data_IF_128965514732
#
_entry.id   IF_128965514732
#
_cell.length_a   1.000
_cell.length_b   1.000
_cell.length_c   1.000
_cell.angle_alpha   90.00
_cell.angle_beta   90.00
_cell.angle_gamma   90.00
#
_symmetry.space_group_name_H-M   'P 1'
#
loop_
_entity.id
_entity.type
_entity.pdbx_description
1 polymer ?
#
# COMPACT_ATOMS: atom_id res chain seq x y z
N UNK A 1 -23.01 37.24 -40.61
CA UNK A 1 -22.97 37.31 -39.15
C UNK A 1 -22.54 36.04 -38.85
N UNK A 2 -21.59 35.61 -39.53
CA UNK A 2 -20.96 34.40 -39.09
C UNK A 2 -20.55 33.91 -37.46
N UNK A 3 -21.18 33.72 -36.33
CA UNK A 3 -20.73 33.48 -35.04
C UNK A 3 -19.55 32.60 -35.49
N UNK A 4 -18.59 32.79 -35.70
CA UNK A 4 -17.38 32.11 -35.21
C UNK A 4 -17.22 31.72 -33.68
N UNK A 5 -17.66 30.14 -33.67
CA UNK A 5 -17.44 29.18 -33.04
C UNK A 5 -16.23 29.67 -32.26
N UNK A 6 -15.95 29.98 -31.00
CA UNK A 6 -14.59 30.12 -30.29
C UNK A 6 -13.96 29.02 -30.10
N UNK A 7 -12.60 28.54 -30.63
CA UNK A 7 -11.70 27.63 -30.40
C UNK A 7 -11.03 27.43 -29.12
N UNK A 8 -11.24 26.47 -28.32
CA UNK A 8 -10.89 26.32 -27.12
C UNK A 8 -9.46 27.03 -26.34
N UNK A 9 -9.20 28.17 -26.17
CA UNK A 9 -7.92 28.18 -25.04
C UNK A 9 -7.38 27.24 -24.11
N UNK A 10 -6.33 26.92 -23.82
CA UNK A 10 -6.26 25.67 -22.26
C UNK A 10 -6.97 26.19 -21.31
N UNK A 11 -7.46 27.37 -21.24
CA UNK A 11 -7.63 27.90 -20.10
C UNK A 11 -6.74 28.34 -19.01
N UNK A 12 -7.58 28.95 -17.79
CA UNK A 12 -6.25 29.64 -16.88
C UNK A 12 -5.37 28.41 -15.94
N UNK A 13 -6.34 27.09 -16.30
CA UNK A 13 -6.11 26.34 -15.36
C UNK A 13 -4.46 25.31 -16.23
N UNK A 14 -5.13 25.30 -17.78
CA UNK A 14 -3.49 24.50 -18.51
C UNK A 14 -2.38 25.51 -18.89
N UNK A 15 -2.58 27.22 -18.54
CA UNK A 15 -1.66 27.82 -17.81
C UNK A 15 -0.77 27.81 -16.92
N UNK A 16 -1.73 27.89 -15.64
CA UNK A 16 -1.09 27.22 -14.40
C UNK A 16 -0.28 25.95 -14.53
N UNK A 17 -1.15 24.46 -14.85
CA UNK A 17 0.34 23.74 -14.72
C UNK A 17 0.98 24.18 -15.86
N UNK A 18 1.13 24.51 -16.77
CA UNK A 18 2.40 25.16 -17.97
C UNK A 18 3.67 25.72 -16.87
N UNK A 19 2.98 26.44 -16.20
CA UNK A 19 4.06 27.50 -15.42
C UNK A 19 4.54 26.37 -14.24
N UNK A 20 3.84 25.69 -13.43
CA UNK A 20 4.31 24.88 -12.78
C UNK A 20 5.36 24.19 -13.69
N UNK A 21 5.26 23.60 -14.06
CA UNK A 21 5.81 22.83 -15.22
C UNK A 21 7.72 23.41 -15.48
N UNK A 22 7.39 24.56 -16.18
CA UNK A 22 8.47 25.18 -16.33
C UNK A 22 9.42 25.78 -15.50
N UNK A 23 9.05 25.44 -14.42
CA UNK A 23 9.35 26.36 -12.76
C UNK A 23 9.86 24.73 -11.72
N UNK A 24 9.58 23.40 -12.46
CA UNK A 24 10.07 21.85 -12.11
C UNK A 24 9.07 22.27 -11.11
N UNK A 25 7.81 22.51 -10.73
CA UNK A 25 7.50 21.91 -9.87
C UNK A 25 6.62 20.83 -10.40
N UNK A 26 6.51 19.46 -9.46
CA UNK A 26 6.11 18.27 -9.34
C UNK A 26 4.93 18.16 -8.37
N UNK A 27 3.72 18.54 -8.54
CA UNK A 27 2.75 17.99 -8.02
C UNK A 27 1.88 16.91 -8.49
N UNK A 28 1.41 15.83 -7.42
CA UNK A 28 0.94 14.72 -7.80
C UNK A 28 -0.07 14.03 -6.90
N UNK A 29 -0.77 13.21 -6.96
CA UNK A 29 -1.75 12.76 -5.53
C UNK A 29 -0.80 11.17 -5.68
N UNK A 30 -0.38 11.05 -4.52
CA UNK A 30 -0.02 9.95 -4.08
C UNK A 30 -1.17 8.47 -3.78
N UNK A 31 -1.48 8.05 -4.47
CA UNK A 31 -2.82 6.98 -4.17
C UNK A 31 -2.77 5.66 -3.39
N UNK A 32 -1.23 5.95 -2.94
CA UNK A 32 -1.14 4.67 -1.74
C UNK A 32 -0.79 5.47 -0.29
N UNK A 33 -0.42 6.78 -0.22
CA UNK A 33 -0.29 7.57 0.66
C UNK A 33 -1.79 8.59 0.97
N UNK A 34 -2.24 8.49 0.50
CA UNK A 34 -4.07 9.35 0.21
C UNK A 34 -3.16 10.68 0.98
N UNK A 35 -2.76 11.38 -0.16
CA UNK A 35 -1.60 12.52 0.04
C UNK A 35 -1.09 13.16 -1.20
N UNK A 36 -0.69 14.52 -0.82
CA UNK A 36 0.14 14.91 -2.02
C UNK A 36 1.43 14.63 -1.90
N UNK A 37 2.09 14.48 -3.23
CA UNK A 37 3.64 14.08 -3.34
C UNK A 37 4.28 15.32 -4.01
N UNK A 38 4.61 16.31 -3.28
CA UNK A 38 5.44 17.49 -4.36
C UNK A 38 6.95 17.56 -4.19
N UNK A 39 7.31 17.89 -4.96
CA UNK A 39 8.69 18.44 -5.34
C UNK A 39 9.42 19.16 -6.06
N UNK A 40 10.27 20.08 -5.87
CA UNK A 40 10.63 21.40 -7.17
C UNK A 40 10.28 22.59 -6.24
N UNK A 41 9.24 23.02 -4.78
CA UNK A 41 9.19 24.11 -4.38
C UNK A 41 10.28 24.01 -3.22
N UNK A 42 10.95 25.14 -3.01
CA UNK A 42 11.42 26.16 -1.85
C UNK A 42 10.76 26.06 -0.92
N UNK A 43 10.94 25.42 0.21
CA UNK A 43 10.16 25.05 1.57
C UNK A 43 10.67 24.48 2.57
N UNK A 44 10.20 24.05 4.21
CA UNK A 44 10.86 23.27 4.66
C UNK A 44 9.44 22.26 5.04
N UNK A 45 10.53 21.09 5.54
CA UNK A 45 9.94 19.29 5.18
C UNK A 45 8.89 19.74 6.13
N UNK A 46 7.73 19.07 5.63
CA UNK A 46 6.70 18.79 6.47
C UNK A 46 5.25 19.58 6.03
N UNK A 47 6.06 20.97 5.27
CA UNK A 47 5.07 22.14 5.12
C UNK A 47 4.79 22.38 3.39
N UNK A 48 5.28 21.15 2.73
CA UNK A 48 5.09 21.15 1.35
C UNK A 48 3.88 21.61 0.50
N UNK A 49 2.38 21.48 0.85
CA UNK A 49 1.31 21.66 0.63
C UNK A 49 1.10 23.47 0.35
N UNK A 50 1.38 23.86 1.89
CA UNK A 50 1.83 25.12 1.57
C UNK A 50 2.56 25.98 1.14
N UNK A 51 3.79 25.54 1.03
CA UNK A 51 5.08 26.02 0.57
C UNK A 51 4.48 26.10 -1.35
N UNK A 52 4.02 25.07 -1.60
CA UNK A 52 3.53 25.04 -3.43
C UNK A 52 2.27 26.29 -3.36
N UNK A 53 1.74 26.24 -2.75
CA UNK A 53 0.81 27.37 -2.41
C UNK A 53 1.63 28.98 -2.97
N UNK A 54 1.82 28.79 -1.54
CA UNK A 54 2.95 29.99 -1.68
C UNK A 54 3.73 30.14 -3.04
N UNK A 55 4.50 29.41 -3.60
CA UNK A 55 5.46 29.71 -4.39
C UNK A 55 4.68 29.60 -5.74
N UNK A 56 3.88 28.87 -6.06
CA UNK A 56 2.96 28.92 -7.20
C UNK A 56 2.22 30.25 -7.26
N UNK A 57 1.53 31.12 -6.35
CA UNK A 57 0.77 32.37 -5.96
C UNK A 57 2.40 33.29 -6.47
N UNK A 58 3.56 33.21 -6.56
CA UNK A 58 4.29 34.19 -6.66
C UNK A 58 4.81 34.14 -7.95
N UNK A 59 5.04 32.93 -8.80
CA UNK A 59 4.65 32.29 -10.35
C UNK A 59 3.70 33.47 -11.00
N UNK A 60 2.68 32.87 -10.42
CA UNK A 60 1.30 33.42 -11.33
C UNK A 60 1.75 34.93 -10.97
N UNK A 61 1.94 35.87 -10.45
CA UNK A 61 2.09 37.14 -10.10
C UNK A 61 3.01 37.42 -11.16
N UNK A 62 4.15 36.98 -11.71
CA UNK A 62 5.27 37.45 -12.15
C UNK A 62 4.97 36.99 -14.05
N UNK A 63 4.03 36.22 -14.19
CA UNK A 63 3.30 36.21 -15.12
C UNK A 63 2.03 36.48 -15.62
N UNK A 64 1.62 37.52 -14.46
CA UNK A 64 0.35 38.32 -14.77
C UNK A 64 -0.92 37.30 -15.08
N UNK A 65 -0.79 35.96 -14.11
CA UNK A 65 -2.11 35.14 -14.48
C UNK A 65 -2.86 35.36 -12.71
N UNK A 66 -3.69 35.31 -12.10
CA UNK A 66 -4.80 35.39 -11.32
C UNK A 66 -4.12 34.58 -10.28
N UNK A 67 -3.87 34.90 -9.17
CA UNK A 67 -3.63 34.26 -7.78
C UNK A 67 -5.00 33.41 -7.59
N UNK A 68 -6.07 33.74 -7.51
CA UNK A 68 -7.19 33.02 -7.36
C UNK A 68 -7.30 31.75 -7.65
N UNK A 69 -6.48 31.71 -8.92
CA UNK A 69 -6.56 30.18 -10.06
C UNK A 69 -5.72 29.11 -9.23
N UNK A 70 -4.79 29.72 -8.17
CA UNK A 70 -4.18 28.60 -7.66
C UNK A 70 -4.85 27.84 -6.32
N UNK A 71 -5.64 28.86 -5.70
CA UNK A 71 -6.92 28.35 -4.81
C UNK A 71 -8.05 27.32 -4.95
N UNK A 72 -8.29 28.18 -6.40
CA UNK A 72 -9.62 27.31 -7.11
C UNK A 72 -8.74 26.08 -8.00
N UNK A 73 -7.88 26.08 -8.16
CA UNK A 73 -7.35 24.83 -9.20
C UNK A 73 -6.03 23.93 -8.88
N UNK A 74 -5.68 24.36 -7.61
CA UNK A 74 -4.00 23.38 -7.48
C UNK A 74 -4.77 22.27 -7.15
N UNK A 75 -5.74 22.09 -6.06
CA UNK A 75 -6.01 20.83 -5.71
C UNK A 75 -6.71 19.78 -7.14
N UNK A 76 -7.17 20.70 -7.61
CA UNK A 76 -7.82 19.56 -8.45
C UNK A 76 -6.40 19.28 -10.04
N UNK A 77 -5.96 19.88 -10.04
CA UNK A 77 -4.60 19.66 -10.18
C UNK A 77 -3.73 18.40 -10.04
N UNK A 78 -3.57 18.54 -8.68
CA UNK A 78 -3.02 17.74 -7.87
C UNK A 78 -3.79 16.31 -8.19
N UNK A 79 -4.90 16.47 -8.18
CA UNK A 79 -5.65 15.10 -7.74
C UNK A 79 -6.07 14.57 -9.19
N UNK A 80 -5.84 15.26 -10.41
CA UNK A 80 -5.72 14.60 -11.62
C UNK A 80 -4.59 13.92 -12.11
N UNK A 81 -3.08 14.32 -11.35
CA UNK A 81 -1.91 13.62 -11.30
C UNK A 81 -1.72 12.85 -10.87
N UNK A 82 -2.48 11.44 -10.63
CA UNK A 82 -2.24 10.25 -9.60
C UNK A 82 -0.90 9.46 -10.04
N UNK A 83 -0.48 8.90 -9.08
CA UNK A 83 0.94 7.92 -9.40
C UNK A 83 0.64 6.94 -8.04
N UNK A 84 1.44 6.13 -8.68
CA UNK A 84 1.54 4.94 -7.36
C UNK A 84 2.62 4.18 -7.26
N UNK A 85 3.83 5.27 -6.80
CA UNK A 85 5.29 4.60 -6.80
C UNK A 85 5.58 2.75 -6.40
N UNK A 86 4.56 2.82 -5.62
CA UNK A 86 5.10 0.97 -5.47
C UNK A 86 4.52 0.17 -6.23
N UNK A 87 3.12 0.46 -7.33
CA UNK A 87 2.83 -0.30 -8.49
C UNK A 87 3.55 -0.21 -9.48
N UNK A 88 4.49 1.27 -10.11
CA UNK A 88 5.22 1.41 -10.92
C UNK A 88 6.43 0.82 -10.81
N UNK A 89 6.97 0.34 -9.21
CA UNK A 89 8.27 -0.13 -9.11
C UNK A 89 7.92 -1.68 -9.19
N UNK A 90 6.77 -2.34 -8.65
CA UNK A 90 6.44 -3.61 -8.80
C UNK A 90 6.14 -4.16 -10.64
N UNK A 91 5.68 -2.94 -11.48
CA UNK A 91 5.83 -3.21 -12.95
C UNK A 91 7.29 -2.93 -13.78
N UNK A 92 7.79 -2.51 -13.36
CA UNK A 92 9.40 -2.29 -13.82
C UNK A 92 10.27 -2.77 -13.40
N UNK A 93 10.18 -4.08 -12.33
CA UNK A 93 11.18 -4.93 -11.74
C UNK A 93 10.99 -6.21 -12.88
N UNK A 94 12.11 -6.79 -12.84
CA UNK A 94 12.48 -8.35 -13.79
C UNK A 94 13.04 -9.33 -13.06
N UNK A 95 12.09 -10.26 -13.20
CA UNK A 95 13.57 -11.43 -12.80
C UNK A 95 14.58 -11.93 -13.67
N UNK A 96 15.47 -12.38 -12.21
CA UNK A 96 16.96 -12.38 -12.31
C UNK A 96 17.05 -14.27 -12.69
N UNK A 97 16.51 -14.29 -11.44
CA UNK A 97 16.74 -16.57 -11.65
C UNK A 97 15.39 -16.92 -12.05
N UNK A 98 16.12 -18.15 -11.89
CA UNK A 98 14.90 -19.48 -12.01
C UNK A 98 14.08 -20.32 -11.13
N UNK A 99 15.12 -20.20 -9.90
CA UNK A 99 14.38 -20.81 -8.80
C UNK A 99 13.26 -20.08 -8.06
N UNK A 100 12.24 -20.58 -7.45
CA UNK A 100 11.41 -20.04 -6.86
C UNK A 100 12.19 -19.23 -5.23
N UNK A 101 12.14 -17.72 -5.51
CA UNK A 101 12.62 -16.75 -4.24
C UNK A 101 11.83 -17.24 -3.10
N UNK A 102 10.87 -17.06 -2.77
CA UNK A 102 9.98 -17.82 -1.89
C UNK A 102 10.64 -18.90 -0.87
N UNK A 103 10.82 -20.20 -1.92
CA UNK A 103 11.22 -21.13 -1.28
C UNK A 103 13.14 -20.83 -0.53
N UNK A 104 13.65 -20.11 -1.42
CA UNK A 104 14.76 -19.13 -1.42
C UNK A 104 14.74 -18.70 0.36
N UNK A 105 14.17 -17.77 0.27
CA UNK A 105 13.61 -16.84 1.42
C UNK A 105 13.80 -17.52 2.72
N UNK A 106 12.55 -18.54 2.80
CA UNK A 106 12.07 -19.51 3.77
C UNK A 106 12.84 -20.05 4.35
N UNK A 107 13.46 -21.03 3.30
CA UNK A 107 14.47 -22.21 3.77
C UNK A 107 15.75 -21.53 4.30
N UNK A 108 16.33 -20.26 4.22
CA UNK A 108 17.04 -19.61 5.10
C UNK A 108 16.59 -19.13 6.42
N UNK A 109 15.34 -18.59 7.01
CA UNK A 109 14.65 -18.17 8.06
C UNK A 109 14.62 -19.04 9.21
N UNK A 110 15.24 -18.56 10.55
CA UNK A 110 15.09 -19.51 11.50
C UNK A 110 13.35 -19.44 12.29
N UNK A 111 12.56 -20.61 10.96
CA UNK A 111 11.02 -19.95 11.57
C UNK A 111 10.83 -21.72 11.47
N UNK A 112 9.86 -21.66 12.41
CA UNK A 112 8.55 -23.17 12.56
C UNK A 112 8.34 -23.20 11.10
N UNK A 113 7.50 -24.74 10.85
CA UNK A 113 7.05 -25.24 9.67
C UNK A 113 7.57 -24.67 8.53
N UNK A 114 8.54 -24.50 7.90
CA UNK A 114 9.29 -23.97 6.51
C UNK A 114 7.96 -24.33 5.44
N UNK A 115 7.48 -25.25 5.64
CA UNK A 115 6.30 -25.76 4.76
C UNK A 115 5.11 -25.07 4.27
N UNK A 116 4.57 -24.74 5.65
CA UNK A 116 3.80 -23.39 6.19
C UNK A 116 4.07 -22.56 5.64
N UNK A 117 4.74 -22.22 5.51
CA UNK A 117 5.39 -20.55 6.04
C UNK A 117 5.96 -20.23 4.61
N UNK A 118 6.40 -21.47 3.64
CA UNK A 118 6.16 -20.71 2.25
C UNK A 118 4.83 -20.58 1.63
N UNK A 119 3.70 -21.20 2.19
CA UNK A 119 2.33 -21.30 1.79
C UNK A 119 1.96 -19.45 1.99
N UNK A 120 2.43 -19.60 3.64
CA UNK A 120 1.85 -17.97 3.99
C UNK A 120 2.12 -16.72 3.48
N UNK A 121 3.84 -16.91 3.02
CA UNK A 121 4.87 -15.91 2.70
C UNK A 121 3.95 -15.63 0.92
N UNK A 122 4.23 -16.88 0.16
CA UNK A 122 3.49 -16.73 -0.98
C UNK A 122 1.93 -15.83 -0.91
N UNK A 123 1.44 -16.45 -0.26
CA UNK A 123 -0.33 -15.82 -0.35
C UNK A 123 -0.26 -14.39 0.44
N UNK A 124 0.27 -14.38 1.16
CA UNK A 124 0.38 -12.55 1.94
C UNK A 124 1.08 -11.68 1.19
N UNK A 125 2.44 -12.01 0.43
CA UNK A 125 2.71 -11.49 -1.20
C UNK A 125 2.16 -11.27 -1.95
N UNK A 126 1.41 -12.24 -2.40
CA UNK A 126 0.48 -12.09 -3.73
C UNK A 126 -0.74 -10.87 -3.44
N UNK A 127 -1.15 -11.13 -1.71
CA UNK A 127 -2.16 -9.85 -1.57
C UNK A 127 -1.49 -8.83 -1.55
N UNK A 128 -0.08 -8.47 -1.26
CA UNK A 128 0.12 -7.26 -1.28
C UNK A 128 0.45 -6.90 -2.50
N UNK A 129 0.66 -7.45 -3.53
CA UNK A 129 0.69 -7.21 -5.04
C UNK A 129 -0.71 -6.72 -5.78
N UNK A 130 -1.63 -7.29 -5.22
CA UNK A 130 -3.11 -7.07 -4.97
C UNK A 130 -3.76 -5.82 -4.76
N UNK A 131 -2.94 -5.09 -3.19
CA UNK A 131 -3.07 -4.40 -3.02
C UNK A 131 -2.51 -3.05 -3.26
N UNK A 132 -1.30 -3.18 -3.65
CA UNK A 132 -0.33 -2.15 -4.28
C UNK A 132 -1.12 -2.10 -5.57
N UNK A 133 -1.70 -2.51 -6.53
CA UNK A 133 -2.23 -2.36 -7.73
C UNK A 133 -3.88 -2.23 -7.79
N UNK A 134 -4.35 -2.31 -6.58
CA UNK A 134 -5.74 -1.99 -6.36
C UNK A 134 -6.72 -2.91 -7.30
N UNK A 135 -5.78 -4.01 -7.65
CA UNK A 135 -7.18 -4.68 -8.57
C UNK A 135 -7.27 -4.11 -9.81
N UNK A 136 -6.50 -3.49 -10.01
CA UNK A 136 -6.76 -2.83 -11.64
C UNK A 136 -5.95 -3.41 -12.61
N UNK A 137 -5.17 -5.12 -12.62
CA UNK A 137 -4.46 -5.09 -13.43
C UNK A 137 -5.79 -5.28 -14.47
N UNK A 138 -5.26 -5.34 -15.94
CA UNK A 138 -5.87 -6.15 -17.17
C UNK A 138 -5.69 -7.71 -16.99
N UNK A 139 -6.79 -8.39 -17.57
CA UNK A 139 -6.68 -10.01 -17.61
C UNK A 139 -7.19 -10.61 -16.30
N UNK A 140 -7.52 -9.66 -14.98
CA UNK A 140 -7.99 -10.47 -13.90
C UNK A 140 -9.26 -11.05 -14.23
N UNK A 141 -9.56 -12.18 -13.43
CA UNK A 141 -10.36 -12.89 -13.44
C UNK A 141 -12.03 -11.64 -13.20
N UNK A 142 -13.12 -11.84 -13.58
CA UNK A 142 -14.08 -11.17 -13.56
C UNK A 142 -14.91 -11.33 -12.10
N UNK A 143 -14.62 -12.33 -11.37
CA UNK A 143 -14.63 -12.24 -10.04
C UNK A 143 -14.05 -12.12 -9.30
N UNK A 144 -13.01 -11.65 -9.65
CA UNK A 144 -11.82 -11.09 -8.55
C UNK A 144 -12.55 -9.60 -7.39
N UNK A 145 -12.43 -9.91 -6.61
CA UNK A 145 -13.01 -8.21 -5.82
C UNK A 145 -11.87 -7.93 -4.60
N UNK A 146 -11.21 -6.83 -4.44
CA UNK A 146 -10.48 -6.03 -3.96
C UNK A 146 -10.48 -6.57 -2.71
N UNK A 147 -10.18 -7.29 -2.19
CA UNK A 147 -10.35 -7.85 -0.71
C UNK A 147 -8.95 -8.67 0.14
N UNK A 148 -8.57 -8.15 0.58
CA UNK A 148 -7.14 -8.21 1.26
C UNK A 148 -6.91 -8.36 2.69
N UNK A 149 -8.01 -9.50 2.77
CA UNK A 149 -8.52 -10.18 4.09
C UNK A 149 -7.81 -10.64 4.93
N UNK A 150 -5.99 -11.15 4.41
CA UNK A 150 -5.14 -11.95 4.67
C UNK A 150 -4.16 -11.01 5.80
N UNK A 151 -3.61 -11.36 7.27
CA UNK A 151 -2.82 -10.64 7.77
C UNK A 151 -1.63 -11.35 8.05
N UNK A 152 -0.30 -11.32 8.07
CA UNK A 152 0.75 -11.76 8.39
C UNK A 152 0.94 -11.52 9.96
N UNK A 153 1.22 -12.68 10.20
CA UNK A 153 1.85 -12.83 11.89
C UNK A 153 3.10 -13.55 12.10
N UNK A 154 3.76 -12.27 12.53
CA UNK A 154 5.39 -13.03 12.57
C UNK A 154 5.25 -12.85 14.51
N UNK A 155 5.24 -14.00 14.92
CA UNK A 155 5.49 -14.50 16.06
C UNK A 155 6.85 -14.58 16.24
N UNK A 156 7.19 -15.09 17.93
CA UNK A 156 8.17 -15.56 18.37
C UNK A 156 8.88 -14.35 19.67
N UNK A 157 9.76 -14.95 20.14
CA UNK A 157 11.08 -13.57 21.37
C UNK A 157 10.75 -12.36 20.62
N UNK A 158 10.86 -11.28 21.66
CA UNK A 158 11.16 -9.98 21.51
C UNK A 158 12.88 -9.92 20.51
N UNK A 159 12.96 -8.70 20.11
CA UNK A 159 14.13 -8.62 19.45
C UNK A 159 14.56 -9.68 17.75
N UNK A 160 13.53 -10.11 17.67
CA UNK A 160 14.01 -11.13 16.42
C UNK A 160 13.79 -10.41 15.11
N UNK A 161 13.59 -9.02 14.91
CA UNK A 161 13.91 -7.69 14.23
C UNK A 161 12.25 -8.29 13.13
N UNK A 162 11.15 -9.04 13.81
CA UNK A 162 10.00 -8.65 13.09
C UNK A 162 9.84 -7.49 12.32
N UNK A 163 9.30 -6.52 12.10
CA UNK A 163 9.12 -5.10 12.10
C UNK A 163 9.79 -5.14 10.97
N UNK A 164 11.23 -5.21 10.82
CA UNK A 164 12.40 -4.89 10.12
C UNK A 164 12.46 -5.93 8.74
N UNK A 165 12.16 -6.87 9.00
CA UNK A 165 12.18 -8.15 8.33
C UNK A 165 11.40 -7.71 7.33
N UNK A 166 10.01 -6.64 7.19
CA UNK A 166 9.32 -6.90 6.02
C UNK A 166 10.12 -5.49 5.39
N UNK A 167 10.94 -4.35 6.32
CA UNK A 167 11.70 -3.19 5.66
C UNK A 167 13.12 -3.80 4.78
N UNK A 168 13.50 -5.48 4.67
CA UNK A 168 14.47 -5.92 4.58
C UNK A 168 14.32 -6.84 3.41
N UNK A 169 12.85 -6.57 2.86
CA UNK A 169 12.30 -7.23 1.39
C UNK A 169 11.85 -5.65 0.54
N UNK A 170 12.46 -4.55 0.49
CA UNK A 170 12.49 -3.59 -0.17
C UNK A 170 13.09 -2.58 -0.20
N UNK A 171 13.16 -2.34 -1.32
CA UNK A 171 14.34 -1.15 -1.46
C UNK A 171 13.60 0.50 -0.02
N UNK A 172 14.48 0.89 -0.41
CA UNK A 172 14.69 1.98 0.89
C UNK A 172 13.67 2.67 0.51
N UNK A 173 13.70 3.39 -0.71
CA UNK A 173 12.15 4.76 -1.00
C UNK A 173 11.58 4.14 -1.25
N UNK A 174 10.98 2.80 -1.08
CA UNK A 174 9.57 1.86 -0.90
C UNK A 174 9.50 1.91 1.06
N UNK A 175 9.93 2.14 1.95
CA UNK A 175 10.22 2.45 3.07
C UNK A 175 8.82 2.95 4.06
N UNK A 176 8.54 4.48 3.37
CA UNK A 176 7.44 5.08 3.77
C UNK A 176 6.10 4.80 3.59
N UNK A 177 6.18 3.82 2.63
CA UNK A 177 4.86 2.93 2.59
C UNK A 177 4.62 1.52 3.19
N UNK A 178 5.53 1.58 4.51
CA UNK A 178 5.47 0.34 5.57
C UNK A 178 5.14 1.80 6.89
N UNK A 179 4.14 1.19 7.54
CA UNK A 179 3.70 2.15 8.93
C UNK A 179 3.87 0.73 10.28
N UNK A 180 5.07 1.43 11.15
CA UNK A 180 5.20 0.38 12.33
C UNK A 180 4.21 0.70 13.19
N UNK A 181 3.62 -0.29 14.24
CA UNK A 181 3.06 0.04 15.27
C UNK A 181 1.45 0.85 15.19
N UNK A 182 0.24 0.64 14.12
CA UNK A 182 -0.56 1.43 13.73
C UNK A 182 -1.74 0.98 14.70
N UNK A 183 -2.38 1.68 15.37
CA UNK A 183 -3.53 1.42 16.15
C UNK A 183 -4.63 1.39 15.36
N UNK A 184 -5.03 0.41 15.54
CA UNK A 184 -6.55 0.37 14.99
C UNK A 184 -7.71 0.43 15.48
N UNK A 185 -8.56 1.30 15.24
CA UNK A 185 -9.81 1.97 15.78
C UNK A 185 -11.02 2.10 14.77
N UNK A 186 -12.02 1.67 14.77
CA UNK A 186 -12.88 1.40 13.09
C UNK A 186 -13.73 2.75 13.54
N UNK A 187 -13.83 3.34 14.83
CA UNK A 187 -14.56 4.60 14.54
C UNK A 187 -13.86 5.65 15.15
N UNK A 188 -12.46 5.42 15.08
CA UNK A 188 -11.71 6.73 15.14
C UNK A 188 -11.50 7.43 13.55
N UNK A 189 -11.63 8.25 13.03
CA UNK A 189 -11.43 8.35 11.18
C UNK A 189 -9.62 8.84 11.61
N UNK A 190 -9.00 9.13 12.50
CA UNK A 190 -7.47 9.61 12.53
C UNK A 190 -6.48 8.06 12.50
N UNK A 191 -7.17 7.35 13.28
CA UNK A 191 -6.64 5.76 13.15
C UNK A 191 -7.06 4.95 12.00
N UNK A 192 -8.02 5.55 11.33
CA UNK A 192 -8.57 4.56 9.59
C UNK A 192 -7.51 5.55 9.03
N UNK A 193 -7.58 6.65 8.51
CA UNK A 193 -6.73 7.30 7.75
C UNK A 193 -4.84 7.35 8.15
N UNK A 194 -4.58 6.89 9.52
CA UNK A 194 -3.53 6.75 9.38
C UNK A 194 -2.63 4.67 8.91
N UNK A 195 -4.39 4.37 8.68
CA UNK A 195 -4.05 3.10 8.23
C UNK A 195 -4.12 3.14 6.82
N UNK A 196 -4.77 3.67 6.58
CA UNK A 196 -4.96 4.20 4.95
C UNK A 196 -3.85 5.05 4.16
N UNK A 197 -2.95 5.42 4.99
CA UNK A 197 -1.84 6.15 4.47
C UNK A 197 -0.50 5.36 4.10
N UNK A 198 -0.70 4.11 4.14
CA UNK A 198 0.61 3.60 3.29
C UNK A 198 0.25 2.25 2.85
N UNK A 199 0.78 1.22 2.26
CA UNK A 199 0.83 -0.16 1.86
C UNK A 199 1.02 -1.17 2.59
N UNK A 200 1.84 -1.55 3.80
CA UNK A 200 1.69 -2.43 4.81
C UNK A 200 1.40 -1.54 6.35
N UNK A 201 0.65 -1.62 6.69
CA UNK A 201 0.18 -1.31 8.12
C UNK A 201 0.61 -2.47 8.95
N UNK A 202 1.65 -2.26 9.75
CA UNK A 202 1.52 -3.47 11.23
C UNK A 202 0.73 -3.27 11.76
N UNK A 203 -0.54 -3.70 12.33
CA UNK A 203 -1.54 -3.53 13.40
C UNK A 203 -0.22 -3.66 14.55
N UNK A 204 -0.45 -2.47 15.67
CA UNK A 204 -0.38 -2.63 16.74
C UNK A 204 -1.50 -3.69 17.67
N UNK A 205 -1.30 -3.78 19.29
CA UNK A 205 -2.26 -4.43 20.09
C UNK A 205 -3.50 -5.18 19.54
N UNK A 206 -2.55 -5.92 18.62
CA UNK A 206 -3.30 -7.09 17.79
C UNK A 206 -4.33 -8.14 18.75
N UNK A 207 -3.60 -8.08 20.07
CA UNK A 207 -4.59 -9.62 20.90
C UNK A 207 -5.57 -8.89 21.81
N UNK A 208 -5.64 -7.82 22.19
CA UNK A 208 -7.09 -7.42 22.24
C UNK A 208 -8.04 -7.95 21.09
N UNK A 209 -7.64 -7.30 20.16
CA UNK A 209 -8.51 -7.56 18.81
C UNK A 209 -8.71 -8.78 17.82
N UNK A 210 -7.51 -9.55 18.65
CA UNK A 210 -8.03 -11.09 18.63
C UNK A 210 -8.91 -12.09 19.30
N UNK A 211 -8.96 -11.50 20.57
CA UNK A 211 -9.75 -11.68 21.12
C UNK A 211 -11.52 -11.81 21.00
N UNK A 212 -12.14 -12.93 21.44
CA UNK A 212 -13.44 -13.03 21.21
C UNK A 212 -14.00 -11.32 20.61
N UNK A 213 -14.38 -10.48 21.54
CA UNK A 213 -14.84 -9.64 21.47
C UNK A 213 -14.14 -8.31 20.20
N UNK A 214 -12.88 -8.47 20.55
CA UNK A 214 -12.58 -7.54 18.58
C UNK A 214 -12.32 -8.09 17.87
N UNK A 215 -12.90 -9.56 17.58
CA UNK A 215 -12.61 -10.58 16.26
C UNK A 215 -13.20 -10.05 15.21
N UNK A 216 -14.80 -9.85 15.90
CA UNK A 216 -15.72 -9.27 14.52
C UNK A 216 -15.63 -8.13 13.98
N UNK A 217 -14.70 -6.90 14.83
CA UNK A 217 -14.88 -5.59 14.29
C UNK A 217 -13.14 -5.34 13.16
N UNK A 218 -12.19 -6.51 13.28
CA UNK A 218 -11.01 -6.27 12.46
C UNK A 218 -11.43 -6.98 11.36
N UNK A 219 -11.89 -8.68 11.85
CA UNK A 219 -12.94 -9.12 10.44
C UNK A 219 -14.21 -8.21 9.51
N UNK A 220 -14.66 -7.59 9.92
CA UNK A 220 -15.00 -6.30 9.03
C UNK A 220 -14.33 -5.50 8.00
N UNK A 221 -12.93 -4.85 9.22
CA UNK A 221 -12.35 -3.90 8.57
C UNK A 221 -11.43 -4.81 7.52
N UNK A 222 -11.11 -6.12 7.75
CA UNK A 222 -10.39 -7.16 7.04
C UNK A 222 -11.31 -6.95 5.93
N UNK A 223 -12.76 -6.75 5.17
CA UNK A 223 -13.53 -7.61 4.24
C UNK A 223 -13.79 -6.40 3.49
N UNK A 224 -13.65 -5.13 4.01
CA UNK A 224 -13.99 -3.69 3.35
C UNK A 224 -13.17 -3.73 1.99
N UNK A 225 -14.28 -3.35 0.72
CA UNK A 225 -13.63 -2.89 -0.65
C UNK A 225 -13.22 -1.13 -0.64
N UNK A 226 -13.84 -0.85 -0.06
CA UNK A 226 -13.32 0.69 0.06
C UNK A 226 -14.24 1.14 1.35
N UNK A 227 -13.33 2.60 1.93
CA UNK A 227 -13.40 2.87 3.07
C UNK A 227 -14.02 4.00 2.93
N UNK A 228 -15.04 4.89 3.41
CA UNK A 228 -15.46 6.20 3.12
C UNK A 228 -15.38 6.62 4.60
N UNK A 229 -14.38 8.06 4.39
CA UNK A 229 -14.11 8.78 5.78
C UNK A 229 -14.44 9.81 5.49
N UNK A 230 -15.02 10.84 6.25
CA UNK A 230 -14.68 12.38 6.33
C UNK A 230 -13.78 13.22 6.81
N UNK A 231 -13.13 13.32 5.75
CA UNK A 231 -11.94 14.86 6.55
C UNK A 231 -12.15 15.51 7.09
N UNK A 232 -11.56 16.15 8.09
CA UNK A 232 -12.14 17.58 8.59
C UNK A 232 -12.48 18.36 7.68
N UNK A 233 -13.16 19.16 7.81
CA UNK A 233 -13.84 20.43 7.00
C UNK A 233 -14.44 19.95 5.89
N UNK A 234 -14.16 18.79 5.54
CA UNK A 234 -15.26 18.40 3.95
C UNK A 234 -16.65 18.10 4.43
N UNK A 235 -17.01 18.51 3.07
CA UNK A 235 -18.30 18.73 3.09
C UNK A 235 -19.03 17.21 2.45
N UNK A 236 -18.40 16.66 1.99
CA UNK A 236 -18.62 14.87 1.16
C UNK A 236 -17.52 13.88 2.18
N UNK A 237 -18.55 13.09 2.39
CA UNK A 237 -17.18 11.75 2.33
C UNK A 237 -15.94 11.42 1.37
N UNK A 238 -14.82 11.27 1.83
CA UNK A 238 -13.74 10.86 0.38
C UNK A 238 -13.82 9.34 0.49
N UNK A 239 -14.30 8.61 -0.88
CA UNK A 239 -14.46 7.19 -1.03
C UNK A 239 -12.45 6.82 -1.66
N UNK A 240 -11.89 5.99 -0.46
CA UNK A 240 -10.98 5.74 -0.09
C UNK A 240 -11.02 4.16 -1.00
N UNK A 241 -10.12 3.25 -1.55
CA UNK A 241 -9.94 2.23 -2.42
C UNK A 241 -9.16 1.41 -1.56
N UNK A 242 -9.41 0.30 -0.26
CA UNK A 242 -9.03 -0.53 -0.02
C UNK A 242 -7.54 -0.79 -0.74
N UNK A 243 -6.42 -0.84 -0.04
CA UNK A 243 -5.08 -0.96 -1.04
C UNK A 243 -3.84 -1.27 -0.07
N UNK A 244 -4.41 -1.42 1.80
CA UNK A 244 -3.35 -2.18 2.67
C UNK A 244 -3.17 -3.71 2.29
N UNK A 245 -1.99 -4.40 2.93
CA UNK A 245 -1.86 -5.23 3.17
C UNK A 245 -1.25 -5.47 4.61
N UNK A 246 -1.90 -6.23 5.28
CA UNK A 246 -1.64 -5.74 7.06
C UNK A 246 -0.64 -7.20 7.03
N UNK A 247 0.40 -6.68 8.33
CA UNK A 247 1.05 -7.54 9.26
C UNK A 247 0.82 -7.18 10.42
N UNK A 248 1.14 -7.74 11.24
CA UNK A 248 0.91 -7.45 12.79
C UNK A 248 2.21 -8.33 13.49
N UNK A 249 3.21 -8.26 14.82
CA UNK A 249 3.62 -8.86 15.64
C UNK A 249 3.68 -9.09 17.03
N UNK A 250 4.03 -10.39 17.30
CA UNK A 250 3.36 -10.77 18.31
C UNK A 250 4.43 -11.55 19.26
N UNK A 251 3.98 -11.60 20.80
CA UNK A 251 4.73 -12.41 21.79
C UNK A 251 4.53 -13.35 21.52
N UNK A 252 5.61 -14.43 21.21
CA UNK A 252 5.06 -16.11 21.46
C UNK A 252 4.95 -16.85 20.38
N UNK A 253 3.86 -17.69 20.70
CA UNK A 253 3.14 -18.24 19.86
C UNK A 253 1.46 -17.88 18.75
N UNK A 254 1.17 -18.17 17.99
CA UNK A 254 -0.14 -17.96 17.47
C UNK A 254 -0.75 -19.01 16.91
N UNK A 255 -1.92 -19.42 17.28
CA UNK A 255 -2.96 -18.09 17.89
C UNK A 255 -2.91 -18.03 19.43
N UNK A 256 -2.89 -17.48 20.32
CA UNK A 256 -3.09 -17.52 21.83
C UNK A 256 -3.85 -19.07 22.18
N UNK A 257 -2.86 -19.49 23.03
CA UNK A 257 -3.94 -20.72 23.65
C UNK A 257 -5.09 -20.42 24.11
N UNK A 258 -6.01 -21.09 23.84
CA UNK A 258 -7.26 -21.44 24.02
C UNK A 258 -8.38 -20.36 23.09
N UNK A 259 -7.87 -19.94 21.88
CA UNK A 259 -8.36 -19.25 21.05
C UNK A 259 -8.71 -19.90 20.13
N UNK A 260 -9.52 -19.47 18.72
CA UNK A 260 -9.92 -20.31 17.57
C UNK A 260 -8.78 -19.52 16.78
N UNK A 261 -8.36 -20.53 15.87
CA UNK A 261 -7.40 -20.37 14.92
C UNK A 261 -8.89 -19.71 13.60
N UNK A 262 -8.16 -19.04 12.98
CA UNK A 262 -9.11 -17.79 11.57
C UNK A 262 -7.89 -18.02 10.48
N UNK A 263 -8.73 -18.53 9.30
CA UNK A 263 -8.02 -18.76 8.13
C UNK A 263 -7.44 -17.16 7.23
N UNK A 264 -7.49 -16.12 8.18
CA UNK A 264 -7.43 -14.66 7.40
C UNK A 264 -5.83 -14.54 8.10
N UNK A 265 -5.54 -15.36 9.25
CA UNK A 265 -4.38 -14.90 9.73
C UNK A 265 -3.25 -15.91 9.51
N UNK A 266 -1.92 -15.60 8.87
CA UNK A 266 -1.20 -16.15 8.63
C UNK A 266 0.33 -15.95 9.63
N UNK A 267 0.30 -17.33 10.60
CA UNK A 267 1.36 -17.18 11.28
C UNK A 267 2.81 -17.50 10.95
N UNK A 268 4.16 -17.16 11.26
CA UNK A 268 5.08 -17.12 10.84
C UNK A 268 6.02 -17.17 12.35
N UNK A 269 6.25 -18.21 13.05
CA UNK A 269 6.68 -18.04 13.65
C UNK A 269 8.42 -18.48 14.18
N UNK A 270 9.19 -17.05 15.09
CA UNK A 270 10.55 -17.04 14.88
C UNK A 270 11.01 -17.51 16.03
N UNK A 271 12.09 -18.57 15.55
CA UNK A 271 13.31 -18.78 16.46
C UNK A 271 14.50 -18.24 16.87
N UNK A 272 14.94 -17.37 15.95
CA UNK A 272 15.99 -16.42 15.60
C UNK A 272 15.87 -15.14 14.65
N UNK A 273 16.60 -14.26 14.43
CA UNK A 273 16.46 -13.32 14.19
C UNK A 273 15.53 -13.43 12.59
N UNK A 274 15.05 -12.42 12.36
CA UNK A 274 14.85 -13.06 10.52
C UNK A 274 15.31 -11.53 9.79
N UNK A 275 16.64 -11.37 10.30
CA UNK A 275 17.41 -10.74 9.38
C UNK A 275 17.92 -11.25 8.07
N UNK A 276 18.28 -12.43 7.33
CA UNK A 276 18.31 -13.35 6.13
C UNK A 276 19.02 -12.24 5.16
N UNK A 277 18.02 -11.55 4.64
CA UNK A 277 17.37 -10.67 3.79
C UNK A 277 18.39 -9.54 3.77
N UNK A 278 18.40 -9.08 4.77
CA UNK A 278 19.98 -7.55 5.14
C UNK A 278 20.96 -8.27 5.13
N UNK A 279 21.44 -9.52 5.84
CA UNK A 279 22.72 -9.57 6.23
C UNK A 279 23.22 -10.54 4.97
N UNK A 280 22.34 -11.28 3.61
CA UNK A 280 23.16 -12.12 2.96
C UNK A 280 22.95 -11.41 1.55
N UNK A 281 21.89 -10.23 1.59
CA UNK A 281 21.86 -9.38 0.88
C UNK A 281 21.12 -10.54 -0.16
N UNK A 282 19.64 -10.90 0.16
CA UNK A 282 18.90 -11.90 -0.25
C UNK A 282 18.63 -10.88 -1.63
N UNK A 283 18.12 -11.53 -2.91
CA UNK A 283 17.43 -10.38 -4.22
C UNK A 283 16.10 -10.20 -3.48
N UNK A 284 15.68 -9.15 -3.35
CA UNK A 284 13.85 -8.96 -2.67
C UNK A 284 13.76 -8.22 -4.08
N UNK A 285 14.40 -8.11 -4.69
CA UNK A 285 13.92 -7.43 -6.52
C UNK A 285 13.29 -8.87 -7.17
N UNK A 286 14.16 -9.48 -7.42
CA UNK A 286 13.56 -11.37 -8.01
C UNK A 286 12.67 -11.65 -7.14
N UNK A 287 12.32 -11.59 -6.01
CA UNK A 287 11.41 -11.75 -4.89
C UNK A 287 9.81 -11.69 -5.32
N UNK A 288 9.99 -10.18 -5.71
CA UNK A 288 9.05 -9.13 -6.11
C UNK A 288 8.52 -9.45 -7.08
N UNK A 289 9.35 -9.63 -8.21
CA UNK A 289 9.54 -9.77 -9.59
C UNK A 289 8.54 -11.27 -9.92
N UNK A 290 9.17 -12.04 -9.15
CA UNK A 290 8.25 -13.69 -8.89
C UNK A 290 6.47 -13.53 -8.90
N UNK A 291 6.02 -12.75 -7.52
CA UNK A 291 4.93 -12.54 -7.00
C UNK A 291 4.53 -11.42 -7.62
N UNK A 292 4.81 -10.76 -8.77
CA UNK A 292 4.52 -9.88 -9.19
C UNK A 292 3.17 -10.49 -10.54
N UNK A 293 4.89 -11.39 -11.52
CA UNK A 293 4.22 -11.89 -12.62
C UNK A 293 2.95 -13.44 -11.80
N UNK A 294 3.16 -13.79 -10.65
CA UNK A 294 2.24 -14.94 -10.25
C UNK A 294 0.66 -14.40 -9.91
N UNK A 295 0.47 -12.64 -9.91
CA UNK A 295 -0.20 -11.84 -9.54
C UNK A 295 -1.52 -11.68 -10.81
N UNK A 296 -0.38 -11.05 -11.78
CA UNK A 296 -0.87 -11.18 -12.99
C UNK A 296 -1.02 -11.92 -14.26
N UNK A 297 -0.60 -13.02 -14.49
CA UNK A 297 -0.62 -14.30 -15.02
C UNK A 297 -1.64 -15.08 -14.34
N UNK A 298 -1.74 -15.30 -12.99
CA UNK A 298 -2.34 -16.17 -12.51
C UNK A 298 -1.70 -17.84 -12.20
N UNK A 299 -0.32 -17.19 -11.97
CA UNK A 299 0.50 -18.24 -10.91
C UNK A 299 0.68 -19.51 -12.50
N UNK A 300 1.21 -18.98 -13.74
CA UNK A 300 1.42 -19.86 -14.55
C UNK A 300 2.71 -20.97 -14.17
N UNK A 301 3.81 -20.16 -13.40
CA UNK A 301 5.16 -20.94 -13.38
C UNK A 301 5.26 -21.11 -11.47
N UNK A 302 4.20 -21.29 -10.33
CA UNK A 302 4.58 -21.63 -9.07
C UNK A 302 4.03 -22.75 -8.97
N UNK A 303 5.03 -23.66 -8.52
CA UNK A 303 4.34 -25.08 -7.77
C UNK A 303 3.59 -25.48 -7.17
N UNK A 304 2.19 -25.02 -7.08
CA UNK A 304 0.93 -25.26 -5.98
C UNK A 304 0.04 -25.59 -7.17
N UNK A 305 -0.39 -26.43 -7.75
CA UNK A 305 -0.84 -27.66 -8.28
C UNK A 305 -1.51 -27.90 -7.72
N UNK A 306 -2.14 -28.00 -6.99
CA UNK A 306 -3.21 -29.30 -5.90
C UNK A 306 -4.54 -27.91 -6.57
N UNK A 307 -5.36 -28.92 -7.19
CA UNK A 307 -6.75 -28.45 -7.87
C UNK A 307 -7.43 -28.76 -6.53
N UNK A 308 -7.69 -27.92 -5.56
CA UNK A 308 -8.83 -28.04 -4.72
C UNK A 308 -9.74 -26.69 -4.56
N UNK A 309 -10.74 -26.34 -5.22
CA UNK A 309 -11.21 -25.35 -5.49
C UNK A 309 -11.50 -24.63 -4.10
N UNK A 310 -10.94 -23.55 -4.03
CA UNK A 310 -11.29 -22.84 -2.91
C UNK A 310 -12.18 -21.59 -3.69
N UNK A 311 -13.12 -22.10 -3.83
CA UNK A 311 -14.08 -21.22 -4.39
C UNK A 311 -15.02 -21.28 -2.87
N UNK A 312 -15.17 -20.20 -2.13
CA UNK A 312 -15.47 -19.88 -0.97
C UNK A 312 -17.34 -20.13 -1.17
N UNK A 313 -17.88 -21.23 -0.67
CA UNK A 313 -19.18 -22.01 -0.43
C UNK A 313 -19.92 -20.87 0.46
N UNK A 314 -20.94 -20.04 0.04
CA UNK A 314 -21.77 -19.23 0.58
C UNK A 314 -22.39 -20.58 1.70
N UNK A 315 -22.09 -20.20 3.17
CA UNK A 315 -22.91 -20.39 3.83
C UNK A 315 -23.04 -19.58 4.99
#
# INVERSE_FOLDING_TARGET
MDKKTPLLHPGERGELEGLMKRFGVDARYDEMLNAPAIKGVPGVEGNELKDLVAYTKVICRNYKLSRTIVDEQLESIIESNVINPVRDWLTGITRTKTNNPVHELVDNLPVEDKEWVKVAMYRWLIQCCAAADMAKHEGKHPDAIPKYECVLVLGGDQGLHKTSFIKYLLPAELHKYIKDSVRLDTKDRDSMLNILRCWIPELADLDPALKKKGLPELKGFLAKEVDEIRLTYARKPTIIRRHVSCMTSVEGEYPPKGTRWDRRFLPVIAKGRLDYPRVYNFDYTDLWAFIWDAYTHGGSNGGLRQKKRLYVRKS
#
